data_IF_112044341332
#
_entry.id   IF_112044341332
#
_cell.length_a   1.000
_cell.length_b   1.000
_cell.length_c   1.000
_cell.angle_alpha   90.00
_cell.angle_beta   90.00
_cell.angle_gamma   90.00
#
_symmetry.space_group_name_H-M   'P 1'
#
loop_
_entity.id
_entity.type
_entity.pdbx_description
1 polymer ?
#
# COMPACT_ATOMS: atom_id res chain seq x y z
N UNK A 1 -8.18 -9.19 -7.06
CA UNK A 1 -7.08 -7.58 -7.02
C UNK A 1 -5.18 -8.14 -6.85
N UNK A 2 -4.51 -8.27 -6.99
CA UNK A 2 -3.17 -8.57 -6.25
C UNK A 2 -2.14 -7.02 -6.56
N UNK A 3 -3.10 -5.92 -6.96
CA UNK A 3 -2.29 -5.06 -7.13
C UNK A 3 -1.30 -4.02 -5.95
N UNK A 4 -1.24 -4.55 -4.83
CA UNK A 4 -0.54 -4.77 -3.76
C UNK A 4 0.12 -5.87 -3.14
N UNK A 5 0.26 -6.82 -3.90
CA UNK A 5 0.61 -7.98 -3.68
C UNK A 5 1.86 -8.50 -4.32
N UNK A 6 1.47 -8.82 -5.78
CA UNK A 6 2.50 -8.79 -6.69
C UNK A 6 4.14 -7.93 -6.42
N UNK A 7 5.10 -8.77 -6.62
CA UNK A 7 6.47 -8.06 -5.93
C UNK A 7 6.89 -7.58 -4.57
N UNK A 8 5.76 -8.20 -3.90
CA UNK A 8 5.89 -8.04 -2.44
C UNK A 8 5.46 -9.29 -1.88
N UNK A 9 4.99 -10.71 -2.34
CA UNK A 9 4.54 -12.11 -1.98
C UNK A 9 4.54 -12.89 -2.68
N UNK A 10 5.18 -14.24 -3.00
CA UNK A 10 5.42 -15.38 -3.70
C UNK A 10 3.56 -15.75 -3.78
N UNK A 11 3.70 -15.39 -5.39
CA UNK A 11 2.85 -16.23 -5.86
C UNK A 11 2.65 -17.95 -7.14
N UNK A 12 2.20 -18.47 -6.33
CA UNK A 12 2.59 -20.22 -7.01
C UNK A 12 0.85 -19.87 -7.71
N UNK A 13 1.17 -20.20 -9.21
CA UNK A 13 -0.39 -20.01 -9.54
C UNK A 13 -0.48 -21.33 -10.10
N UNK A 14 0.39 -22.58 -10.33
CA UNK A 14 -0.05 -23.75 -10.18
C UNK A 14 -0.66 -24.54 -9.20
N UNK A 15 -0.68 -24.09 -8.07
CA UNK A 15 -1.17 -24.63 -7.05
C UNK A 15 -2.26 -24.45 -6.40
N UNK A 16 -2.11 -22.74 -6.63
CA UNK A 16 -2.92 -21.61 -5.36
C UNK A 16 -4.47 -21.52 -6.81
N UNK A 17 -5.78 -21.75 -6.66
CA UNK A 17 -6.80 -21.58 -7.40
C UNK A 17 -7.27 -20.23 -7.32
N UNK A 18 -6.14 -19.58 -8.43
CA UNK A 18 -6.60 -17.97 -8.86
C UNK A 18 -7.17 -18.45 -10.43
N UNK A 19 -8.03 -17.73 -10.41
CA UNK A 19 -8.69 -17.36 -12.44
C UNK A 19 -8.02 -16.92 -13.09
N UNK A 20 -7.77 -15.32 -12.18
CA UNK A 20 -7.76 -14.26 -12.25
C UNK A 20 -6.76 -13.08 -11.82
N UNK A 21 -5.58 -12.77 -11.78
CA UNK A 21 -5.22 -11.67 -11.58
C UNK A 21 -5.00 -10.27 -12.02
N UNK A 22 -4.70 -9.50 -11.20
CA UNK A 22 -4.56 -8.03 -11.93
C UNK A 22 -3.28 -7.34 -11.03
N UNK A 23 -2.01 -6.84 -12.21
CA UNK A 23 -1.24 -6.35 -11.09
C UNK A 23 -0.95 -4.97 -11.69
N UNK A 24 -0.14 -4.12 -11.41
CA UNK A 24 0.37 -2.49 -11.63
C UNK A 24 1.96 -2.55 -11.63
N UNK A 25 2.45 -2.33 -12.57
CA UNK A 25 3.54 -2.09 -12.39
C UNK A 25 4.85 -1.13 -11.55
N UNK A 26 4.19 0.04 -11.48
CA UNK A 26 4.14 1.36 -10.43
C UNK A 26 4.02 0.81 -8.73
N UNK A 27 3.45 -0.37 -8.62
CA UNK A 27 3.19 -0.73 -6.99
C UNK A 27 4.61 -1.48 -7.16
N UNK A 28 5.78 -1.93 -7.68
CA UNK A 28 6.59 -2.49 -7.43
C UNK A 28 8.15 -1.92 -8.21
N UNK A 29 7.68 -0.45 -8.39
CA UNK A 29 8.87 0.01 -8.73
C UNK A 29 9.46 0.45 -10.28
N UNK A 30 7.91 -0.61 -11.21
CA UNK A 30 8.16 -0.38 -12.34
C UNK A 30 7.14 1.49 -13.00
N UNK A 31 7.32 1.21 -14.29
CA UNK A 31 6.45 2.52 -15.16
C UNK A 31 5.34 2.34 -14.82
N UNK A 32 4.99 3.88 -14.62
CA UNK A 32 3.38 4.44 -14.67
C UNK A 32 2.68 3.60 -15.82
N UNK A 33 1.30 3.39 -16.12
CA UNK A 33 0.57 3.42 -17.41
C UNK A 33 0.33 1.64 -17.81
N UNK A 34 1.08 0.96 -17.22
CA UNK A 34 1.71 -0.44 -17.56
C UNK A 34 1.15 -1.41 -16.35
N UNK A 35 0.04 -2.42 -16.51
CA UNK A 35 0.15 -3.50 -15.90
C UNK A 35 -0.18 -4.74 -16.32
N UNK A 36 -0.35 -6.12 -16.04
CA UNK A 36 -0.84 -6.90 -16.37
C UNK A 36 -2.07 -7.76 -15.86
N UNK A 37 -2.69 -8.67 -16.34
CA UNK A 37 -3.91 -9.19 -16.04
C UNK A 37 -3.23 -11.20 -16.46
N UNK A 38 -3.35 -11.44 -15.11
CA UNK A 38 -3.42 -12.88 -15.26
C UNK A 38 -4.85 -13.56 -15.90
N UNK A 39 -4.89 -14.66 -17.06
CA UNK A 39 -6.13 -15.51 -17.26
C UNK A 39 -5.56 -16.71 -16.79
N UNK A 40 -6.76 -17.41 -16.04
CA UNK A 40 -6.30 -18.96 -16.44
C UNK A 40 -6.32 -19.59 -17.50
N UNK A 41 -6.22 -20.57 -18.59
CA UNK A 41 -6.08 -20.97 -19.75
C UNK A 41 -7.36 -21.67 -20.21
N UNK A 42 -8.32 -22.19 -19.26
CA UNK A 42 -9.47 -22.50 -19.48
C UNK A 42 -10.53 -22.02 -19.29
N UNK A 43 -10.41 -20.47 -19.04
CA UNK A 43 -11.47 -19.29 -18.98
C UNK A 43 -11.83 -18.61 -20.37
N UNK A 44 -12.92 -19.11 -20.89
CA UNK A 44 -13.05 -18.00 -21.93
C UNK A 44 -13.97 -16.48 -21.69
N UNK A 45 -12.84 -15.63 -22.10
CA UNK A 45 -13.34 -14.36 -21.93
C UNK A 45 -13.74 -13.51 -23.32
N UNK A 46 -14.57 -12.73 -23.23
CA UNK A 46 -15.00 -11.79 -24.46
C UNK A 46 -14.28 -10.75 -24.15
N UNK A 47 -13.49 -9.90 -25.60
CA UNK A 47 -12.64 -9.23 -25.28
C UNK A 47 -13.45 -7.59 -25.22
N UNK A 48 -13.44 -6.91 -23.72
CA UNK A 48 -14.27 -5.63 -23.61
C UNK A 48 -14.05 -4.52 -24.81
N UNK A 49 -12.35 -4.54 -25.18
CA UNK A 49 -11.57 -3.24 -26.20
C UNK A 49 -11.88 -4.28 -27.07
N UNK A 50 -12.47 -4.13 -28.31
CA UNK A 50 -12.42 -4.78 -29.57
C UNK A 50 -11.60 -3.96 -30.71
N UNK A 51 -11.28 -4.67 -31.74
CA UNK A 51 -10.12 -3.92 -32.48
C UNK A 51 -9.30 -5.30 -33.35
N UNK A 52 -7.90 -5.11 -33.06
CA UNK A 52 -6.96 -5.89 -33.83
C UNK A 52 -6.43 -6.96 -32.83
N UNK A 53 -5.83 -7.46 -33.21
CA UNK A 53 -5.53 -9.32 -32.66
C UNK A 53 -4.42 -9.07 -31.40
N UNK A 54 -4.09 -7.89 -30.99
CA UNK A 54 -3.08 -7.65 -29.65
C UNK A 54 -3.79 -8.57 -28.63
N UNK A 55 -2.51 -8.62 -27.61
CA UNK A 55 -2.78 -9.55 -26.49
C UNK A 55 -3.53 -10.95 -26.57
N UNK A 56 -3.46 -11.39 -27.89
CA UNK A 56 -4.11 -12.44 -28.14
C UNK A 56 -5.45 -12.44 -28.56
N UNK A 57 -5.74 -11.65 -29.04
CA UNK A 57 -7.51 -11.15 -29.12
C UNK A 57 -8.54 -10.45 -27.87
N UNK A 58 -7.70 -10.89 -26.88
CA UNK A 58 -8.26 -10.03 -25.53
C UNK A 58 -8.41 -8.85 -25.88
N UNK A 59 -7.22 -7.94 -25.85
CA UNK A 59 -7.30 -6.53 -25.60
C UNK A 59 -6.52 -5.95 -26.76
N UNK A 60 -7.54 -5.40 -27.66
CA UNK A 60 -6.75 -4.59 -29.01
C UNK A 60 -5.98 -2.97 -28.67
N UNK A 61 -5.41 -2.92 -29.51
CA UNK A 61 -4.45 -1.52 -29.54
C UNK A 61 -3.20 -2.05 -29.12
N UNK A 62 -2.25 -0.89 -29.93
CA UNK A 62 -0.73 -1.33 -30.31
C UNK A 62 -0.13 -1.40 -28.47
N UNK A 63 0.62 -2.38 -28.67
CA UNK A 63 1.47 -2.42 -27.35
C UNK A 63 2.69 -1.60 -27.01
N UNK A 64 2.62 -1.33 -25.76
CA UNK A 64 3.44 -0.44 -25.28
C UNK A 64 4.40 -1.00 -25.11
N UNK A 65 5.40 -1.62 -25.83
CA UNK A 65 7.11 -2.10 -26.06
C UNK A 65 8.05 -1.51 -24.74
N UNK A 66 8.04 -0.72 -24.72
CA UNK A 66 8.86 -0.25 -23.87
C UNK A 66 8.32 -0.06 -22.27
N UNK A 67 7.26 -0.12 -21.92
CA UNK A 67 6.60 0.04 -20.50
C UNK A 67 6.31 -1.43 -20.32
N UNK A 68 6.17 -2.06 -21.05
CA UNK A 68 6.30 -3.81 -20.99
C UNK A 68 7.96 -4.33 -20.25
N UNK A 69 8.61 -4.22 -21.53
CA UNK A 69 10.25 -4.08 -20.62
C UNK A 69 10.68 -3.82 -19.61
N UNK A 70 10.37 -2.36 -19.26
CA UNK A 70 10.16 -1.54 -17.70
C UNK A 70 9.38 -2.50 -16.61
N UNK A 71 8.51 -3.17 -16.99
CA UNK A 71 7.70 -3.79 -16.40
C UNK A 71 7.77 -5.26 -16.03
N UNK A 72 8.67 -5.66 -16.97
CA UNK A 72 9.33 -7.27 -16.79
C UNK A 72 11.03 -6.99 -15.92
N UNK A 73 11.45 -5.81 -16.29
CA UNK A 73 12.50 -5.84 -15.42
C UNK A 73 12.41 -5.01 -13.80
N UNK A 74 11.53 -4.35 -13.57
CA UNK A 74 10.92 -4.38 -12.66
C UNK A 74 10.29 -5.46 -11.79
N UNK A 75 9.92 -6.01 -12.30
CA UNK A 75 9.14 -7.73 -11.64
C UNK A 75 10.14 -8.47 -11.29
N UNK A 76 11.40 -8.70 -12.43
CA UNK A 76 12.64 -9.72 -11.82
C UNK A 76 13.24 -9.19 -10.39
N UNK A 77 13.75 -8.03 -10.51
CA UNK A 77 14.31 -7.68 -9.63
C UNK A 77 13.58 -7.32 -8.08
N UNK A 78 12.48 -7.37 -8.16
CA UNK A 78 11.45 -7.12 -7.28
C UNK A 78 11.82 -8.62 -6.40
N UNK A 79 11.44 -9.97 -7.01
CA UNK A 79 11.61 -10.92 -6.76
C UNK A 79 12.32 -11.61 -7.01
N UNK A 80 13.66 -11.38 -6.79
CA UNK A 80 15.36 -11.64 -6.68
C UNK A 80 15.55 -11.16 -5.74
N UNK A 81 15.21 -10.09 -5.19
CA UNK A 81 15.37 -9.62 -4.02
C UNK A 81 14.25 -9.33 -3.04
N UNK A 82 13.20 -10.51 -3.44
CA UNK A 82 11.63 -10.23 -1.99
C UNK A 82 12.34 -10.78 -0.60
N UNK A 83 13.10 -11.47 -0.45
CA UNK A 83 13.40 -11.93 0.99
C UNK A 83 14.29 -10.86 1.71
N UNK A 84 15.06 -10.20 0.80
CA UNK A 84 15.89 -9.06 2.10
C UNK A 84 15.17 -7.74 2.17
N UNK A 85 14.17 -7.22 0.86
CA UNK A 85 13.65 -6.48 1.47
C UNK A 85 12.05 -6.67 1.97
N UNK A 86 11.61 -7.68 2.42
CA UNK A 86 10.75 -8.20 3.16
C UNK A 86 11.31 -7.84 4.62
N UNK A 87 12.29 -8.76 4.51
CA UNK A 87 13.13 -8.21 6.21
C UNK A 87 13.57 -7.32 6.47
N UNK A 88 14.24 -6.05 5.48
CA UNK A 88 13.91 -4.76 6.00
C UNK A 88 13.21 -3.99 6.33
N UNK A 89 12.09 -3.94 5.15
CA UNK A 89 10.84 -3.45 5.67
C UNK A 89 10.07 -3.78 6.77
N UNK A 90 9.80 -5.26 6.68
CA UNK A 90 9.22 -5.86 8.26
C UNK A 90 9.91 -5.28 9.92
N UNK A 91 11.35 -5.11 9.60
CA UNK A 91 11.98 -4.49 10.35
C UNK A 91 11.59 -3.45 10.86
N UNK A 92 10.89 -2.14 9.67
CA UNK A 92 11.13 -0.80 9.80
C UNK A 92 9.80 -0.48 10.18
N UNK A 93 8.77 -1.55 9.91
CA UNK A 93 7.33 -1.58 10.10
C UNK A 93 7.37 -2.00 11.50
N UNK A 94 7.74 -3.19 12.36
CA UNK A 94 8.12 -3.31 13.73
C UNK A 94 8.62 -2.44 14.53
N UNK A 95 9.58 -1.94 14.00
CA UNK A 95 9.81 -0.67 15.03
C UNK A 95 8.98 0.42 14.99
N UNK A 96 8.48 1.05 14.08
CA UNK A 96 7.82 1.98 14.28
C UNK A 96 6.37 1.94 14.84
N UNK A 97 5.83 0.70 15.05
CA UNK A 97 4.91 0.08 15.51
C UNK A 97 4.97 -0.26 17.18
N UNK A 98 6.06 -0.36 17.33
CA UNK A 98 6.75 -0.59 19.17
C UNK A 98 7.02 0.98 19.36
N UNK A 99 7.62 1.76 18.45
CA UNK A 99 7.33 3.19 19.10
C UNK A 99 6.21 3.96 19.46
N UNK A 100 5.27 3.68 18.34
CA UNK A 100 3.88 3.94 18.18
C UNK A 100 3.39 4.01 19.73
N UNK A 101 3.37 2.74 20.02
CA UNK A 101 2.84 2.22 21.22
C UNK A 101 3.77 2.29 22.34
N UNK A 102 4.36 2.95 22.47
CA UNK A 102 5.53 3.88 23.38
C UNK A 102 5.00 5.30 23.75
N UNK A 103 4.78 5.77 22.32
CA UNK A 103 4.43 7.19 22.53
C UNK A 103 3.17 7.68 22.60
N UNK A 104 1.96 6.59 22.06
CA UNK A 104 0.49 6.95 22.29
C UNK A 104 0.23 5.51 23.05
N UNK A 105 -0.50 5.42 24.07
CA UNK A 105 -0.62 4.02 24.63
C UNK A 105 -1.97 3.82 24.33
N UNK A 106 -3.25 4.66 23.89
CA UNK A 106 -4.09 4.78 23.64
C UNK A 106 -4.24 4.75 21.72
N UNK A 107 -3.16 4.58 20.78
CA UNK A 107 -3.14 4.15 19.84
C UNK A 107 -3.60 3.00 19.11
N UNK A 108 -4.63 2.88 18.09
CA UNK A 108 -5.41 1.42 17.84
C UNK A 108 -4.67 1.81 15.98
N UNK A 109 -4.12 0.49 15.65
CA UNK A 109 -4.25 0.15 14.36
C UNK A 109 -5.16 -0.29 13.74
N UNK A 110 -5.74 0.38 13.11
CA UNK A 110 -6.90 0.07 11.94
C UNK A 110 -6.80 -1.33 11.04
N UNK A 111 -7.64 -1.98 11.21
CA UNK A 111 -8.34 -3.67 11.01
C UNK A 111 -6.67 -4.19 11.41
N UNK A 112 -6.02 -5.19 10.82
CA UNK A 112 -5.14 -5.90 11.15
C UNK A 112 -3.85 -5.53 10.54
N UNK A 113 -3.81 -3.72 10.60
CA UNK A 113 -2.07 -3.34 9.91
C UNK A 113 -1.12 -3.42 10.94
N UNK A 114 -1.98 -3.25 12.59
CA UNK A 114 -0.69 -3.82 13.88
C UNK A 114 -0.26 -4.67 13.66
N UNK A 115 -0.79 -5.74 12.72
CA UNK A 115 -0.48 -7.01 12.77
C UNK A 115 0.68 -7.69 12.38
N UNK A 116 1.80 -8.16 12.49
CA UNK A 116 3.04 -8.82 11.57
C UNK A 116 2.31 -10.21 10.68
N UNK A 117 1.70 -10.92 11.74
CA UNK A 117 1.64 -12.21 10.84
C UNK A 117 0.50 -12.18 10.23
N UNK A 118 -0.29 -11.22 10.04
CA UNK A 118 -2.09 -10.70 9.43
C UNK A 118 -1.97 -10.12 8.40
N UNK A 119 -1.15 -8.96 8.34
CA UNK A 119 -0.82 -7.79 7.52
C UNK A 119 0.34 -7.99 6.68
N UNK A 120 0.08 -6.86 5.55
CA UNK A 120 0.86 -6.75 4.54
C UNK A 120 2.02 -5.68 4.98
N UNK A 121 3.28 -6.21 4.87
CA UNK A 121 4.88 -5.79 5.95
C UNK A 121 4.94 -4.56 5.14
N UNK A 122 4.56 -3.65 4.05
CA UNK A 122 4.56 -3.08 3.39
C UNK A 122 4.07 -1.49 3.94
N UNK A 123 2.71 -1.40 4.70
CA UNK A 123 2.13 -0.53 5.48
C UNK A 123 1.97 -0.83 6.98
N UNK A 124 1.18 0.66 7.56
CA UNK A 124 0.81 0.19 8.64
C UNK A 124 -0.46 1.64 8.30
N UNK A 125 -1.94 1.39 9.00
CA UNK A 125 -2.82 2.28 9.29
C UNK A 125 -3.39 2.43 10.66
N UNK A 126 -2.83 3.76 11.17
CA UNK A 126 -2.98 4.04 12.64
C UNK A 126 -4.44 5.06 13.05
N UNK A 127 -4.80 4.77 13.73
CA UNK A 127 -5.34 6.47 14.26
C UNK A 127 -5.07 6.54 15.82
N UNK A 128 -4.48 8.00 15.61
CA UNK A 128 -3.83 8.68 16.37
C UNK A 128 -4.68 9.20 17.83
N UNK A 129 -4.43 9.21 19.16
CA UNK A 129 -5.06 10.04 20.12
C UNK A 129 -5.05 11.43 19.99
N UNK A 130 -5.23 12.35 19.08
CA UNK A 130 -5.08 13.62 19.09
C UNK A 130 -6.41 14.26 18.83
N UNK A 131 -6.13 15.66 19.31
CA UNK A 131 -6.98 16.62 20.01
C UNK A 131 -7.75 17.12 18.65
N UNK A 132 -9.05 17.47 18.40
CA UNK A 132 -9.90 18.17 16.93
C UNK A 132 -9.19 18.72 16.34
N UNK A 133 -8.44 19.99 17.05
CA UNK A 133 -7.59 20.76 16.57
C UNK A 133 -6.49 20.59 16.07
N UNK A 134 -5.68 19.37 16.63
CA UNK A 134 -5.16 19.17 15.84
C UNK A 134 -5.03 17.78 14.57
N UNK A 135 -6.01 16.89 14.83
CA UNK A 135 -6.72 16.47 13.83
C UNK A 135 -6.81 17.04 12.50
N UNK A 136 -7.38 17.66 12.32
CA UNK A 136 -8.00 18.80 11.37
C UNK A 136 -6.68 19.03 9.94
N UNK A 137 -5.51 19.37 10.93
CA UNK A 137 -4.20 19.60 10.53
C UNK A 137 -3.03 18.45 9.93
N UNK A 138 -3.69 17.70 10.48
CA UNK A 138 -2.23 16.67 10.91
C UNK A 138 -1.61 16.11 9.23
N UNK A 139 -2.53 16.22 8.26
CA UNK A 139 -1.93 15.61 7.29
C UNK A 139 -0.84 16.58 6.74
N UNK A 140 -1.50 18.09 6.94
CA UNK A 140 -0.86 19.10 6.34
C UNK A 140 0.54 19.24 6.82
N UNK A 141 0.37 19.03 8.31
CA UNK A 141 1.44 19.43 9.33
C UNK A 141 2.21 18.02 8.73
N UNK A 142 2.09 16.59 8.40
CA UNK A 142 3.35 16.30 7.93
C UNK A 142 3.84 16.27 6.70
N UNK A 143 2.87 16.89 5.84
CA UNK A 143 3.58 16.78 4.15
C UNK A 143 4.49 18.55 4.64
N UNK A 144 4.16 19.32 5.66
CA UNK A 144 5.11 20.52 5.84
C UNK A 144 6.70 20.16 6.60
N UNK A 145 6.71 19.00 7.30
CA UNK A 145 7.71 18.16 7.64
C UNK A 145 8.23 17.60 6.82
N UNK A 146 8.02 17.66 5.51
CA UNK A 146 8.68 16.25 4.65
C UNK A 146 8.13 15.05 4.44
N UNK A 147 7.03 14.29 5.41
CA UNK A 147 6.55 13.28 5.46
C UNK A 147 5.01 13.01 4.63
N UNK A 148 5.47 12.01 3.64
CA UNK A 148 4.38 12.22 2.65
C UNK A 148 3.64 10.99 3.15
N UNK A 149 2.30 11.02 3.86
CA UNK A 149 1.61 9.87 4.39
C UNK A 149 0.62 9.99 3.97
N UNK A 150 -0.79 9.37 3.70
CA UNK A 150 -2.04 9.52 3.50
C UNK A 150 -2.75 9.32 4.72
N UNK A 151 -3.80 10.81 4.17
CA UNK A 151 -4.96 10.52 4.94
C UNK A 151 -6.52 9.41 4.21
N UNK A 152 -6.91 8.49 5.08
CA UNK A 152 -7.83 7.81 4.18
C UNK A 152 -7.45 6.81 2.88
N UNK A 153 -7.62 6.66 1.80
CA UNK A 153 -7.78 5.81 1.06
C UNK A 153 -6.62 6.63 -0.47
N UNK A 154 -5.94 5.67 -0.79
CA UNK A 154 -5.06 6.53 -1.97
C UNK A 154 -5.81 6.76 -2.91
N UNK A 155 -6.51 6.28 -3.61
CA UNK A 155 -7.74 6.77 -4.54
C UNK A 155 -8.87 8.33 -4.27
N UNK A 156 -8.63 8.27 -3.33
CA UNK A 156 -9.76 9.71 -3.03
C UNK A 156 -8.94 10.94 -2.59
N UNK A 157 -7.16 11.02 -2.68
CA UNK A 157 -6.61 12.11 -2.98
C UNK A 157 -7.82 13.34 -3.22
N UNK A 158 -7.92 13.86 -2.52
CA UNK A 158 -9.01 15.28 -2.91
C UNK A 158 -10.74 15.17 -2.54
N UNK A 159 -10.87 14.46 -2.56
CA UNK A 159 -12.33 14.27 -1.76
C UNK A 159 -12.16 14.39 -0.34
N UNK A 160 -13.07 15.04 0.29
CA UNK A 160 -13.52 15.40 1.54
C UNK A 160 -14.25 14.70 2.48
N UNK A 161 -14.69 13.66 1.67
CA UNK A 161 -15.60 11.86 2.13
C UNK A 161 -14.46 11.25 2.98
N UNK A 162 -14.40 10.83 4.13
CA UNK A 162 -13.35 9.76 4.83
C UNK A 162 -13.56 8.67 4.10
N UNK A 163 -12.48 7.95 4.59
CA UNK A 163 -12.26 6.86 3.83
C UNK A 163 -13.32 5.64 4.06
N UNK A 164 -14.20 5.01 2.73
CA UNK A 164 -14.83 4.25 2.82
C UNK A 164 -14.74 3.10 3.79
N UNK A 165 -13.45 2.70 3.01
CA UNK A 165 -12.79 1.05 4.09
C UNK A 165 -12.99 1.36 5.04
N UNK A 166 -12.21 2.86 6.04
CA UNK A 166 -12.38 2.65 7.20
C UNK A 166 -13.83 2.94 7.97
N UNK A 167 -14.72 3.23 7.08
CA UNK A 167 -15.92 3.81 7.48
C UNK A 167 -16.40 2.32 8.11
N UNK A 168 -16.65 1.01 7.19
CA UNK A 168 -16.84 -0.10 6.91
C UNK A 168 -16.00 -1.02 8.01
N UNK A 169 -15.18 -0.63 8.84
CA UNK A 169 -14.86 -1.39 9.87
C UNK A 169 -15.27 -1.08 11.06
N UNK A 170 -15.51 -2.00 11.57
CA UNK A 170 -15.64 -2.22 12.75
C UNK A 170 -14.96 -1.47 13.70
N UNK A 171 -14.63 -0.68 14.41
CA UNK A 171 -14.01 0.12 15.61
C UNK A 171 -15.24 0.67 16.57
N UNK A 172 -14.03 0.54 17.84
CA UNK A 172 -14.70 1.27 18.86
C UNK A 172 -15.26 2.59 18.89
N UNK A 173 -16.58 3.29 19.35
CA UNK A 173 -16.85 4.55 19.47
C UNK A 173 -15.86 5.85 19.52
N UNK A 174 -15.42 5.14 20.67
CA UNK A 174 -14.52 6.27 21.04
C UNK A 174 -12.99 6.61 19.93
N UNK A 175 -12.75 5.48 18.95
CA UNK A 175 -11.69 5.34 18.75
C UNK A 175 -12.11 6.18 16.95
N UNK A 176 -13.34 6.07 16.84
CA UNK A 176 -13.62 6.72 15.60
C UNK A 176 -13.59 8.04 15.47
N UNK A 177 -13.63 8.97 16.06
CA UNK A 177 -12.79 10.47 15.97
C UNK A 177 -11.60 10.50 16.26
N UNK A 178 -10.59 9.71 16.39
CA UNK A 178 -9.22 9.68 15.88
C UNK A 178 -8.75 9.68 14.53
N UNK A 179 -8.15 10.81 14.55
CA UNK A 179 -7.32 11.21 12.75
C UNK A 179 -6.47 9.88 12.17
N UNK A 180 -7.19 9.16 11.37
CA UNK A 180 -6.00 8.06 10.64
C UNK A 180 -5.10 8.55 9.70
N UNK A 181 -3.78 8.12 9.92
CA UNK A 181 -2.62 8.33 9.02
C UNK A 181 -2.41 6.87 8.56
N UNK A 182 -2.12 6.56 7.31
CA UNK A 182 -1.61 5.42 6.46
C UNK A 182 0.40 5.74 6.24
N UNK A 183 0.85 5.07 6.61
CA UNK A 183 2.25 5.18 6.24
C UNK A 183 2.62 3.72 5.73
N UNK A 184 3.60 3.78 4.62
CA UNK A 184 3.81 2.75 3.57
C UNK A 184 5.29 3.14 3.57
N UNK A 185 6.16 1.67 3.48
CA UNK A 185 7.52 1.27 3.56
C UNK A 185 7.83 0.92 2.62
N UNK A 186 9.16 1.16 1.99
CA UNK A 186 9.53 0.78 1.14
C UNK A 186 11.08 0.55 1.37
N UNK A 187 12.21 -0.45 -0.02
CA UNK A 187 13.36 -0.69 0.31
C UNK A 187 14.50 0.60 0.78
N UNK A 188 13.73 1.43 0.19
CA UNK A 188 14.36 2.91 0.30
C UNK A 188 14.37 3.68 1.47
N UNK A 189 13.23 3.27 2.47
CA UNK A 189 13.27 3.59 3.68
C UNK A 189 14.38 3.28 4.72
N UNK A 190 14.33 4.27 5.77
CA UNK A 190 15.74 3.86 6.72
C UNK A 190 14.98 3.93 8.14
N UNK A 191 16.12 3.82 9.19
CA UNK A 191 15.28 3.78 10.48
C UNK A 191 15.52 5.19 11.24
N UNK A 192 16.49 5.65 10.55
CA UNK A 192 16.59 7.27 11.22
C UNK A 192 15.02 7.96 9.99
N UNK A 193 14.62 7.91 9.18
CA UNK A 193 13.54 8.54 8.67
C UNK A 193 12.36 7.99 9.59
N UNK A 194 12.39 6.53 10.08
CA UNK A 194 11.51 6.40 11.15
C UNK A 194 11.10 7.10 12.80
N UNK A 195 12.95 7.15 12.73
CA UNK A 195 12.60 7.59 14.23
C UNK A 195 12.62 9.23 13.77
N UNK A 196 12.91 10.06 12.80
CA UNK A 196 12.32 11.97 12.48
C UNK A 196 10.91 11.44 12.50
N UNK A 197 9.71 10.23 11.71
CA UNK A 197 8.36 10.75 11.60
C UNK A 197 8.19 10.62 13.61
N UNK A 198 8.55 10.06 14.16
CA UNK A 198 8.14 9.43 15.59
C UNK A 198 8.75 10.70 16.54
N UNK A 199 9.46 11.58 16.33
CA UNK A 199 9.73 12.84 16.50
C UNK A 199 8.83 13.63 16.17
N UNK A 200 8.46 13.89 15.01
CA UNK A 200 7.59 14.63 14.42
C UNK A 200 6.15 14.43 15.13
N UNK A 201 5.62 13.02 15.42
CA UNK A 201 4.52 13.02 16.39
C UNK A 201 4.14 13.31 17.48
N UNK A 202 5.44 13.37 18.02
CA UNK A 202 5.39 13.70 19.22
C UNK A 202 5.31 15.42 19.68
N UNK A 203 6.48 15.92 18.98
CA UNK A 203 6.24 17.33 18.74
C UNK A 203 4.31 17.73 18.78
N UNK A 204 3.55 16.55 18.15
CA UNK A 204 1.90 16.73 18.46
C UNK A 204 1.28 16.63 19.36
N UNK A 205 2.03 15.90 19.98
CA UNK A 205 1.22 15.02 21.86
C UNK A 205 1.57 16.50 22.13
N UNK A 206 2.32 17.31 22.72
CA UNK A 206 1.96 18.79 23.61
C UNK A 206 0.97 19.52 23.09
#
# INVERSE_FOLDING_TARGET
DAVQGIGHFAFDLQSQPIDFLSAAAHKFHGPKGVGFAFIRKNILLDPFIVGGAQERGLRAGTESVHNIIGLQKALEIAYENLVEERTHISGLKKYFISQLKVLFPEVHFNGLSGNMDQSTYTLVNVALPLDDSKSQLLNFHMDLKGIACSKGSACQAGADSGSHVLGSLTRPNAIKKFPSLRFSFSSFNTMEEVDYVIQTLSALRE
#
